data_IF_853430020915
#
_entry.id   IF_853430020915
#
_cell.length_a   1.000
_cell.length_b   1.000
_cell.length_c   1.000
_cell.angle_alpha   90.00
_cell.angle_beta   90.00
_cell.angle_gamma   90.00
#
_symmetry.space_group_name_H-M   'P 1'
#
loop_
_entity.id
_entity.type
_entity.pdbx_description
1 polymer ?
#
# COMPACT_ATOMS: atom_id res chain seq x y z
N UNK A 1 2.93 6.76 28.43
CA UNK A 1 3.47 7.52 27.61
C UNK A 1 5.11 8.07 27.79
N UNK A 2 4.87 8.50 29.02
CA UNK A 2 6.00 9.32 29.61
C UNK A 2 6.82 7.61 30.65
N UNK A 3 7.09 6.97 30.44
CA UNK A 3 7.50 5.23 31.21
C UNK A 3 8.48 5.12 29.42
N UNK A 4 8.04 5.27 28.64
CA UNK A 4 8.88 4.06 27.26
C UNK A 4 10.44 5.06 27.22
N UNK A 5 11.54 4.73 27.40
CA UNK A 5 12.93 4.75 27.59
C UNK A 5 13.07 4.79 25.82
N UNK A 6 12.59 4.48 24.87
CA UNK A 6 12.82 4.19 23.38
C UNK A 6 11.74 4.60 22.87
N UNK A 7 12.08 5.37 21.49
CA UNK A 7 10.81 5.50 20.31
C UNK A 7 10.07 4.00 19.77
N UNK A 8 9.00 3.72 19.56
CA UNK A 8 8.26 2.65 18.59
C UNK A 8 7.64 3.41 17.64
N UNK A 9 8.26 2.53 16.55
CA UNK A 9 7.71 3.06 15.28
C UNK A 9 6.65 2.29 14.94
N UNK A 10 5.55 3.03 14.47
CA UNK A 10 4.05 3.10 14.06
C UNK A 10 3.89 3.28 12.85
N UNK A 11 3.31 2.09 12.07
CA UNK A 11 3.25 1.85 10.36
C UNK A 11 1.95 1.67 9.87
N UNK A 12 1.57 2.35 8.71
CA UNK A 12 0.27 2.34 8.16
C UNK A 12 0.01 0.43 7.94
N UNK A 13 -1.08 0.06 8.03
CA UNK A 13 -1.17 -1.19 7.35
C UNK A 13 -2.38 -1.23 6.22
N UNK A 14 -1.66 -0.63 4.91
CA UNK A 14 -2.69 -0.30 3.53
C UNK A 14 -3.46 -1.91 3.16
N UNK A 15 -2.85 -2.76 3.34
CA UNK A 15 -3.05 -3.80 2.80
C UNK A 15 -4.11 -4.72 3.90
N UNK A 16 -4.24 -4.10 4.89
CA UNK A 16 -5.53 -4.89 5.34
C UNK A 16 -6.38 -3.36 6.67
N UNK A 17 -7.05 -2.19 6.35
CA UNK A 17 -7.13 -1.57 7.08
C UNK A 17 -8.14 -1.67 7.83
N UNK A 18 -9.04 -3.18 8.60
CA UNK A 18 -9.37 -3.15 9.90
C UNK A 18 -8.16 -2.96 10.89
N UNK A 19 -6.94 -3.44 10.53
CA UNK A 19 -5.63 -3.27 11.86
C UNK A 19 -4.90 -2.08 11.41
N UNK A 20 -5.15 -1.19 10.56
CA UNK A 20 -4.16 -0.34 10.40
C UNK A 20 -4.04 0.85 11.39
N UNK A 21 -3.28 1.12 12.54
CA UNK A 21 -3.01 1.64 13.38
C UNK A 21 -3.28 3.21 13.08
N UNK A 22 -2.61 3.75 11.71
CA UNK A 22 -3.03 5.26 11.28
C UNK A 22 -3.97 5.42 10.29
N UNK A 23 -5.17 4.39 10.02
CA UNK A 23 -6.45 4.51 9.66
C UNK A 23 -7.51 4.71 11.04
N UNK A 24 -7.02 3.81 12.06
CA UNK A 24 -7.77 3.74 13.18
C UNK A 24 -7.23 5.46 14.26
N UNK A 25 -6.23 5.61 14.00
CA UNK A 25 -6.05 7.24 14.54
C UNK A 25 -6.71 8.06 13.62
N UNK A 26 -6.39 8.18 12.77
CA UNK A 26 -7.45 9.13 11.55
C UNK A 26 -9.28 9.26 12.06
N UNK A 27 -9.11 7.92 12.19
CA UNK A 27 -11.17 7.72 12.31
C UNK A 27 -11.08 8.49 13.80
N UNK A 28 -10.76 8.25 15.10
CA UNK A 28 -10.45 8.67 16.26
C UNK A 28 -10.34 10.27 15.70
N UNK A 29 -9.27 11.08 15.24
CA UNK A 29 -9.41 12.34 15.07
C UNK A 29 -10.38 12.96 14.78
N UNK A 30 -10.77 12.32 13.46
CA UNK A 30 -11.91 13.00 12.89
C UNK A 30 -13.53 13.26 13.97
N UNK A 31 -13.38 11.83 14.72
CA UNK A 31 -14.34 11.80 15.76
C UNK A 31 -14.61 12.63 16.82
N UNK A 32 -13.12 13.23 17.37
CA UNK A 32 -12.44 13.84 18.89
C UNK A 32 -11.79 14.70 18.53
N UNK A 33 -11.28 15.23 17.42
CA UNK A 33 -10.22 15.72 17.54
C UNK A 33 -8.97 15.66 18.01
N UNK A 34 -7.78 16.32 17.77
CA UNK A 34 -6.40 16.19 17.82
C UNK A 34 -5.89 17.23 19.24
N UNK A 35 -7.10 18.00 19.60
CA UNK A 35 -6.47 19.27 20.50
C UNK A 35 -6.75 19.78 21.89
N UNK A 36 -7.09 18.24 22.55
CA UNK A 36 -7.59 18.87 24.15
C UNK A 36 -6.98 19.54 24.61
N UNK A 37 -6.42 20.47 24.74
CA UNK A 37 -6.11 21.85 25.64
C UNK A 37 -6.46 21.77 26.81
N UNK A 38 -7.77 21.20 27.27
CA UNK A 38 -8.40 20.42 28.53
C UNK A 38 -7.74 20.07 29.12
N UNK A 39 -7.25 19.31 28.14
CA UNK A 39 -7.05 17.66 28.78
C UNK A 39 -5.32 17.63 28.59
N UNK A 40 -4.11 18.82 28.49
CA UNK A 40 -3.06 19.52 28.74
C UNK A 40 -1.92 18.55 27.42
N UNK A 41 -2.95 18.78 26.23
CA UNK A 41 -2.21 18.27 25.36
C UNK A 41 -2.27 16.88 24.96
N UNK A 42 -2.91 15.95 25.74
CA UNK A 42 -2.90 14.65 25.22
C UNK A 42 -3.28 13.99 24.57
N UNK A 43 -3.37 13.40 23.45
CA UNK A 43 -3.54 13.02 22.46
C UNK A 43 -4.75 12.00 22.81
N UNK A 44 -5.20 11.50 23.98
CA UNK A 44 -6.50 10.63 24.62
C UNK A 44 -6.46 10.84 26.13
N UNK A 45 -7.70 12.26 25.95
CA UNK A 45 -7.95 12.90 26.71
C UNK A 45 -8.44 12.08 28.36
N UNK A 46 -8.29 12.45 29.64
CA UNK A 46 -8.38 11.96 30.90
C UNK A 46 -7.43 11.50 31.80
N UNK A 47 -7.40 10.66 32.69
CA UNK A 47 -6.33 9.91 33.45
C UNK A 47 -6.70 8.77 33.89
N UNK A 48 -5.62 8.00 34.43
CA UNK A 48 -5.96 6.87 34.23
C UNK A 48 -5.56 5.81 33.16
N UNK A 49 -5.23 6.28 32.08
CA UNK A 49 -5.21 5.73 30.47
C UNK A 49 -5.27 3.86 30.81
N UNK A 50 -4.23 3.26 31.24
CA UNK A 50 -4.31 2.00 31.25
C UNK A 50 -5.63 1.26 31.39
N UNK A 51 -6.14 1.57 32.61
CA UNK A 51 -7.01 0.81 33.57
C UNK A 51 -8.37 1.24 32.61
N UNK A 52 -8.39 2.99 31.76
CA UNK A 52 -9.49 2.89 30.91
C UNK A 52 -9.50 1.97 29.91
N UNK A 53 -8.45 1.78 29.25
CA UNK A 53 -8.11 0.95 28.04
C UNK A 53 -8.38 -0.35 28.41
N UNK A 54 -7.70 -1.02 29.90
CA UNK A 54 -8.13 -2.27 30.66
C UNK A 54 -9.81 -2.35 30.54
N UNK A 55 -10.67 -1.45 30.76
CA UNK A 55 -12.05 -1.91 30.99
C UNK A 55 -12.60 -1.73 29.94
N UNK A 56 -12.32 -0.66 29.05
CA UNK A 56 -12.90 -0.67 27.75
C UNK A 56 -12.22 -2.33 26.59
N UNK A 57 -11.40 -2.61 26.85
CA UNK A 57 -10.71 -3.92 26.12
C UNK A 57 -11.84 -5.00 26.99
N UNK A 58 -11.38 -5.32 27.61
CA UNK A 58 -12.10 -6.58 28.86
C UNK A 58 -13.32 -6.94 28.78
N UNK A 59 -13.84 -5.16 29.47
CA UNK A 59 -15.61 -5.21 29.86
C UNK A 59 -16.58 -5.22 28.49
N UNK A 60 -16.16 -4.16 27.76
CA UNK A 60 -17.13 -3.65 26.42
C UNK A 60 -16.45 -4.46 25.64
N UNK A 61 -15.29 -5.07 25.06
CA UNK A 61 -15.26 -5.61 23.42
C UNK A 61 -14.84 -6.88 24.01
N UNK A 62 -14.55 -7.63 24.90
CA UNK A 62 -14.09 -8.94 25.00
C UNK A 62 -15.50 -9.66 25.83
N UNK A 63 -16.15 -8.85 26.48
CA UNK A 63 -17.37 -9.61 27.38
C UNK A 63 -18.71 -9.14 26.98
N UNK A 64 -19.46 -7.92 26.69
CA UNK A 64 -20.13 -7.43 25.99
C UNK A 64 -20.69 -7.49 24.74
N UNK A 65 -19.39 -7.49 23.95
CA UNK A 65 -19.32 -8.37 22.48
C UNK A 65 -20.22 -9.35 22.14
N UNK A 66 -20.81 -10.04 21.68
CA UNK A 66 -21.30 -11.30 21.65
C UNK A 66 -20.71 -11.98 20.48
N UNK A 67 -20.27 -10.98 19.16
CA UNK A 67 -19.79 -11.67 17.73
C UNK A 67 -17.92 -11.68 18.42
N UNK A 68 -17.50 -10.84 18.99
CA UNK A 68 -16.56 -11.03 19.93
C UNK A 68 -15.74 -12.22 20.52
N UNK A 69 -16.98 -12.38 21.42
CA UNK A 69 -16.72 -13.72 22.32
C UNK A 69 -16.88 -14.52 22.40
N UNK A 70 -17.76 -14.92 20.75
CA UNK A 70 -18.28 -16.10 19.97
C UNK A 70 -17.14 -16.23 19.43
N UNK A 71 -16.24 -15.36 18.83
CA UNK A 71 -15.07 -15.71 17.99
C UNK A 71 -13.75 -16.33 18.50
N UNK A 72 -13.59 -15.42 19.59
CA UNK A 72 -12.94 -15.67 20.70
C UNK A 72 -12.82 -17.23 20.99
N UNK A 73 -14.07 -17.79 21.62
CA UNK A 73 -14.78 -19.14 21.97
C UNK A 73 -14.28 -19.89 20.93
N UNK A 74 -14.67 -19.48 19.64
CA UNK A 74 -14.55 -20.09 18.60
C UNK A 74 -13.13 -20.80 17.80
N UNK A 75 -12.13 -20.14 18.95
CA UNK A 75 -10.44 -20.42 18.74
C UNK A 75 -10.25 -21.13 20.48
N UNK A 76 -10.75 -21.78 21.14
CA UNK A 76 -10.82 -22.30 22.19
C UNK A 76 -10.51 -21.51 22.81
N UNK A 77 -10.54 -20.22 23.14
CA UNK A 77 -9.73 -19.15 24.31
C UNK A 77 -11.22 -18.79 25.14
N UNK A 78 -10.95 -18.50 26.46
CA UNK A 78 -12.04 -17.67 27.52
C UNK A 78 -11.56 -16.14 27.21
N UNK A 79 -12.72 -15.52 26.99
CA UNK A 79 -12.63 -14.09 26.97
C UNK A 79 -12.02 -13.42 28.32
N UNK A 80 -12.20 -14.44 29.22
CA UNK A 80 -11.77 -13.86 30.62
C UNK A 80 -10.13 -14.20 30.98
N UNK A 81 -9.79 -15.19 30.13
CA UNK A 81 -8.76 -14.91 30.41
C UNK A 81 -7.54 -13.86 29.74
N UNK A 82 -8.41 -13.24 28.67
CA UNK A 82 -7.52 -11.88 27.81
C UNK A 82 -7.41 -10.57 28.86
N UNK A 83 -6.40 -10.24 28.65
CA UNK A 83 -6.06 -9.07 29.54
C UNK A 83 -5.73 -7.91 28.71
N UNK A 84 -5.24 -7.13 29.69
CA UNK A 84 -4.22 -5.64 28.30
C UNK A 84 -3.03 -6.33 28.01
N UNK A 85 -2.42 -7.21 29.36
CA UNK A 85 -1.23 -7.67 28.87
C UNK A 85 -1.00 -9.11 27.73
N UNK A 86 -1.96 -9.46 27.73
CA UNK A 86 -1.79 -10.23 26.46
C UNK A 86 -1.86 -10.12 25.34
N UNK A 87 -2.48 -8.35 24.67
CA UNK A 87 -2.24 -7.64 23.73
C UNK A 87 -0.42 -7.54 23.50
N UNK A 88 0.38 -7.44 24.71
CA UNK A 88 1.45 -7.43 24.35
C UNK A 88 2.49 -8.49 24.65
N UNK A 89 2.27 -9.86 25.25
CA UNK A 89 3.02 -10.92 24.93
C UNK A 89 2.38 -11.23 22.96
N UNK A 90 0.68 -11.11 22.28
CA UNK A 90 0.67 -11.87 21.63
C UNK A 90 0.96 -11.32 20.47
N UNK A 91 1.54 -10.23 20.49
CA UNK A 91 2.52 -9.42 20.23
C UNK A 91 3.78 -9.98 19.53
N UNK A 92 4.53 -9.77 20.88
CA UNK A 92 5.81 -10.56 21.00
C UNK A 92 5.94 -12.10 20.37
N UNK A 93 4.52 -12.41 20.87
CA UNK A 93 4.65 -14.22 19.97
C UNK A 93 4.59 -13.89 18.42
N UNK A 94 3.72 -13.32 18.13
CA UNK A 94 3.63 -12.82 16.46
C UNK A 94 4.45 -12.49 15.95
N UNK A 95 5.68 -11.76 16.42
CA UNK A 95 6.74 -11.05 15.72
C UNK A 95 7.79 -12.08 15.82
N UNK A 96 7.70 -13.32 17.44
CA UNK A 96 8.98 -14.09 16.92
C UNK A 96 8.24 -15.52 16.39
N UNK A 97 7.06 -15.27 15.88
CA UNK A 97 6.60 -17.06 15.76
C UNK A 97 6.26 -16.89 14.18
N UNK A 98 6.24 -15.46 13.34
CA UNK A 98 5.89 -15.72 12.07
C UNK A 98 6.82 -15.90 10.66
N UNK A 99 7.76 -16.02 11.10
CA UNK A 99 8.54 -16.73 10.19
C UNK A 99 10.29 -16.83 11.15
N UNK A 100 10.79 -18.10 10.05
CA UNK A 100 12.33 -17.72 11.23
C UNK A 100 12.90 -16.70 10.83
N UNK A 101 12.75 -16.11 10.04
CA UNK A 101 13.38 -14.22 9.99
C UNK A 101 13.13 -13.73 10.46
N UNK A 102 12.17 -13.81 11.71
CA UNK A 102 12.07 -13.08 12.53
C UNK A 102 12.48 -11.58 12.94
N UNK A 103 11.82 -10.54 13.75
CA UNK A 103 13.05 -9.86 14.06
C UNK A 103 13.72 -10.05 15.66
N UNK A 104 15.06 -9.70 16.12
CA UNK A 104 15.63 -10.29 17.30
C UNK A 104 14.58 -10.04 18.24
N UNK A 105 14.87 -11.21 19.43
CA UNK A 105 14.44 -11.78 20.78
C UNK A 105 14.84 -10.14 21.31
N UNK A 106 15.93 -9.45 21.40
CA UNK A 106 16.34 -8.29 22.21
C UNK A 106 15.26 -7.41 21.72
N UNK A 107 15.13 -6.75 20.06
CA UNK A 107 14.40 -5.93 19.68
C UNK A 107 13.02 -6.15 20.14
N UNK A 108 12.52 -7.73 20.15
CA UNK A 108 11.11 -7.35 19.94
C UNK A 108 10.44 -7.49 22.30
N UNK A 109 11.64 -7.75 22.66
CA UNK A 109 11.96 -7.41 24.46
C UNK A 109 11.74 -5.89 24.55
N UNK A 110 12.81 -5.25 24.20
CA UNK A 110 12.86 -3.79 23.88
C UNK A 110 11.75 -3.28 23.98
N UNK A 111 11.20 -3.50 22.74
CA UNK A 111 10.18 -2.55 22.23
C UNK A 111 8.54 -3.46 23.52
N UNK A 112 8.65 -4.56 23.78
CA UNK A 112 7.96 -4.79 25.23
C UNK A 112 7.79 -4.29 26.27
N UNK A 113 8.88 -3.78 26.44
CA UNK A 113 9.13 -3.12 27.62
C UNK A 113 9.60 -4.51 28.51
N UNK A 114 10.14 -5.28 28.55
CA UNK A 114 10.68 -6.33 29.49
C UNK A 114 12.03 -6.38 29.52
N UNK A 115 12.73 -6.32 31.33
CA UNK A 115 14.06 -6.44 31.25
C UNK A 115 14.63 -8.15 30.54
N UNK A 116 15.56 -7.74 30.02
CA UNK A 116 16.33 -8.99 29.34
C UNK A 116 17.13 -9.56 30.50
N UNK A 117 17.64 -9.30 31.52
CA UNK A 117 18.51 -9.79 32.34
C UNK A 117 19.57 -8.89 32.55
N UNK A 118 20.64 -8.96 33.05
CA UNK A 118 20.97 -8.02 33.87
C UNK A 118 22.66 -7.87 32.82
N UNK A 119 23.32 -8.96 32.40
CA UNK A 119 23.93 -8.46 31.11
C UNK A 119 23.46 -8.05 29.87
N UNK A 120 22.38 -8.74 29.51
CA UNK A 120 21.83 -8.15 27.99
C UNK A 120 21.29 -6.69 28.20
N UNK A 121 20.65 -6.10 29.41
CA UNK A 121 20.17 -5.25 29.46
C UNK A 121 21.27 -3.97 29.57
N UNK A 122 22.72 -4.37 29.70
CA UNK A 122 23.90 -3.76 29.62
C UNK A 122 24.39 -3.28 28.18
N UNK A 123 24.24 -4.30 27.84
CA UNK A 123 25.19 -4.63 26.31
C UNK A 123 24.41 -4.19 25.04
N UNK A 124 22.73 -4.78 25.09
CA UNK A 124 22.07 -4.81 24.28
C UNK A 124 21.07 -3.93 24.41
N UNK A 125 21.74 -2.86 23.46
CA UNK A 125 20.69 -1.38 23.63
C UNK A 125 19.33 -1.24 22.32
N UNK A 126 18.90 -0.39 22.09
CA UNK A 126 17.64 0.32 20.76
C UNK A 126 18.62 0.20 20.11
N UNK A 127 18.10 -0.60 18.92
CA UNK A 127 18.68 -0.61 17.71
C UNK A 127 16.92 0.34 16.40
N UNK A 128 17.49 1.01 16.12
CA UNK A 128 16.36 1.65 15.54
C UNK A 128 15.67 0.90 14.12
N UNK A 129 16.48 0.23 13.51
CA UNK A 129 16.09 -0.79 12.51
C UNK A 129 15.73 -1.73 13.08
N UNK A 130 15.93 -2.80 13.90
CA UNK A 130 15.57 -3.24 14.68
C UNK A 130 13.60 -2.82 15.17
N UNK A 131 13.63 -2.11 15.74
CA UNK A 131 12.51 -1.49 16.12
C UNK A 131 11.51 -1.29 15.03
N UNK A 132 12.02 -1.04 13.66
CA UNK A 132 11.34 -0.62 12.51
C UNK A 132 10.47 -1.97 11.85
N UNK A 133 11.45 -3.11 11.85
CA UNK A 133 11.12 -3.97 11.99
C UNK A 133 10.16 -5.13 12.69
N UNK A 134 9.94 -5.09 14.02
CA UNK A 134 8.80 -5.29 15.11
C UNK A 134 7.95 -4.35 14.87
N UNK A 135 8.17 -2.84 14.45
CA UNK A 135 7.04 -2.17 14.10
C UNK A 135 6.21 -2.09 13.08
N UNK A 136 6.64 -2.69 11.59
CA UNK A 136 6.20 -3.90 10.67
C UNK A 136 5.19 -4.44 11.10
N UNK A 137 5.80 -5.83 11.77
CA UNK A 137 5.29 -6.90 11.81
C UNK A 137 4.06 -6.49 12.90
N UNK A 138 3.99 -5.85 13.96
CA UNK A 138 3.32 -5.94 14.90
C UNK A 138 1.78 -4.34 14.49
N UNK A 139 2.32 -4.27 13.64
CA UNK A 139 1.07 -3.61 12.43
C UNK A 139 0.57 -4.44 11.19
N UNK A 140 0.97 -5.47 11.46
CA UNK A 140 0.25 -6.49 10.35
C UNK A 140 0.59 -6.78 9.03
N UNK A 141 1.96 -5.78 9.03
CA UNK A 141 2.19 -5.90 7.26
C UNK A 141 2.99 -7.61 7.08
N UNK A 142 2.66 -7.55 5.68
CA UNK A 142 2.78 -9.07 5.18
C UNK A 142 4.29 -9.80 5.26
N UNK A 143 4.86 -10.19 6.74
CA UNK A 143 6.55 -10.17 6.44
C UNK A 143 7.45 -11.38 5.50
N UNK A 144 6.09 -12.10 4.53
CA UNK A 144 6.68 -12.63 3.69
C UNK A 144 6.14 -12.66 2.12
N UNK A 145 6.05 -11.24 2.26
CA UNK A 145 5.81 -10.51 0.89
C UNK A 145 6.42 -8.92 0.49
N UNK A 146 6.20 -8.45 -0.87
CA UNK A 146 7.18 -7.66 -1.09
C UNK A 146 6.36 -6.23 -0.36
N UNK A 147 5.05 -6.21 -0.34
CA UNK A 147 4.32 -5.15 0.39
C UNK A 147 4.59 -5.32 2.13
N UNK A 148 5.67 -5.98 2.40
CA UNK A 148 5.56 -5.87 3.79
C UNK A 148 6.80 -4.31 4.02
N UNK A 149 7.14 -3.59 2.57
CA UNK A 149 7.68 -2.57 2.58
C UNK A 149 6.68 -1.41 2.27
N UNK A 150 5.54 -1.57 2.22
CA UNK A 150 4.38 -0.89 1.79
C UNK A 150 4.47 0.70 2.28
N UNK A 151 4.79 1.86 2.03
CA UNK A 151 4.77 3.09 1.95
C UNK A 151 3.17 3.48 2.89
N UNK A 152 3.07 4.25 3.35
CA UNK A 152 1.34 4.75 3.79
C UNK A 152 1.09 5.95 2.83
N UNK A 153 -0.31 5.89 2.64
CA UNK A 153 -0.64 7.01 1.59
C UNK A 153 -0.55 8.05 2.43
N UNK A 154 -0.14 9.76 1.13
CA UNK A 154 0.17 10.77 2.01
C UNK A 154 -0.38 11.45 0.63
N UNK A 155 -0.34 12.81 1.03
CA UNK A 155 -0.62 14.30 0.36
C UNK A 155 0.65 14.71 -0.48
N UNK A 156 0.88 14.23 -1.85
CA UNK A 156 1.49 14.38 -2.55
C UNK A 156 1.15 16.11 -3.41
N UNK A 157 1.28 17.49 -2.55
CA UNK A 157 1.86 18.43 -3.58
C UNK A 157 2.66 18.63 -4.50
N UNK A 158 2.26 18.86 -5.91
CA UNK A 158 3.71 18.98 -7.13
C UNK A 158 3.78 21.02 -7.19
N UNK A 159 2.95 21.68 -6.51
CA UNK A 159 2.59 23.33 -6.24
C UNK A 159 2.65 23.72 -4.99
N UNK A 160 2.78 25.14 -5.10
CA UNK A 160 2.28 25.73 -3.87
C UNK A 160 0.94 25.71 -3.29
N UNK A 161 0.26 25.84 -4.59
CA UNK A 161 -1.17 25.59 -4.74
C UNK A 161 -1.85 24.90 -4.38
N UNK A 162 -1.24 23.90 -4.18
CA UNK A 162 -1.52 22.50 -4.11
C UNK A 162 -1.08 22.32 -2.85
N UNK A 163 -0.27 22.69 -2.21
CA UNK A 163 -0.02 22.48 -0.87
C UNK A 163 -1.20 23.52 0.44
N UNK A 164 -1.77 24.57 -0.37
CA UNK A 164 -2.34 25.68 0.26
C UNK A 164 -3.41 24.94 0.33
N UNK A 165 -4.10 24.12 -0.35
CA UNK A 165 -5.06 23.63 -0.82
C UNK A 165 -5.60 22.54 0.65
N UNK A 166 -4.57 21.55 0.53
CA UNK A 166 -4.03 20.34 1.63
C UNK A 166 -3.99 21.09 3.26
N UNK A 167 -3.41 22.55 2.97
CA UNK A 167 -3.17 22.66 4.60
C UNK A 167 -4.83 23.52 4.88
N UNK A 168 -5.09 24.05 3.91
CA UNK A 168 -6.53 24.89 4.37
C UNK A 168 -7.42 23.71 5.38
N UNK A 169 -7.60 22.74 4.62
CA UNK A 169 -8.51 21.86 4.95
C UNK A 169 -8.27 20.74 6.12
N UNK A 170 -6.70 20.50 6.47
CA UNK A 170 -5.85 20.50 7.79
C UNK A 170 -6.20 21.18 8.61
N UNK A 171 -5.93 22.49 8.74
CA UNK A 171 -6.33 23.41 9.15
C UNK A 171 -7.48 23.92 9.97
N UNK A 172 -8.77 23.60 9.20
CA UNK A 172 -9.66 23.76 9.50
C UNK A 172 -10.29 22.52 9.60
N UNK A 173 -10.17 21.14 9.63
CA UNK A 173 -10.27 20.34 10.59
C UNK A 173 -9.91 20.16 11.99
N UNK A 174 -8.32 20.66 11.85
CA UNK A 174 -7.52 20.87 13.50
C UNK A 174 -6.89 22.34 13.58
N UNK A 175 -7.88 23.30 14.63
CA UNK A 175 -6.86 24.31 14.21
C UNK A 175 -6.01 24.45 15.53
N UNK A 176 -4.89 25.60 15.11
CA UNK A 176 -4.33 25.68 15.88
C UNK A 176 -2.94 24.25 16.44
N UNK A 177 -2.98 23.69 15.49
CA UNK A 177 -1.70 22.44 15.59
C UNK A 177 -0.39 23.10 15.54
N UNK A 178 0.67 22.63 15.87
CA UNK A 178 2.11 22.80 16.29
C UNK A 178 2.33 21.63 15.08
N UNK A 179 3.73 21.89 14.75
CA UNK A 179 3.92 21.62 13.47
C UNK A 179 4.24 19.58 13.37
N UNK A 180 4.60 19.84 14.62
CA UNK A 180 4.48 17.61 14.98
C UNK A 180 3.44 17.48 14.96
N UNK A 181 2.15 17.87 15.46
CA UNK A 181 1.18 17.34 15.68
C UNK A 181 -0.21 17.57 13.78
N UNK A 182 0.90 18.72 13.44
CA UNK A 182 -0.12 18.65 12.11
C UNK A 182 0.68 17.70 11.38
N UNK A 183 1.94 17.20 11.09
CA UNK A 183 2.55 15.90 10.51
C UNK A 183 1.90 15.00 10.79
N UNK A 184 1.36 14.77 12.27
CA UNK A 184 0.83 13.05 12.39
C UNK A 184 -0.28 13.27 11.96
N UNK A 185 -1.46 14.51 12.09
CA UNK A 185 -2.60 14.60 11.41
C UNK A 185 -3.05 14.32 9.73
N UNK A 186 -2.07 15.11 9.48
CA UNK A 186 -1.86 14.75 7.66
C UNK A 186 -1.27 13.50 7.64
N UNK A 187 -0.86 12.44 8.15
CA UNK A 187 -0.56 11.22 7.53
C UNK A 187 -1.99 10.53 7.65
N UNK A 188 -2.82 10.74 9.56
CA UNK A 188 -3.87 10.14 9.34
C UNK A 188 -5.07 10.13 8.58
N UNK A 189 -5.26 11.56 8.20
CA UNK A 189 -6.41 11.86 7.42
C UNK A 189 -5.97 11.22 5.95
N UNK A 190 -4.41 11.28 5.47
CA UNK A 190 -4.31 10.63 4.42
C UNK A 190 -4.89 9.67 3.99
N UNK A 191 -4.38 8.48 5.40
CA UNK A 191 -5.33 7.07 5.48
C UNK A 191 -6.74 6.74 5.46
N UNK A 192 -7.06 8.06 6.14
CA UNK A 192 -8.73 8.37 6.11
C UNK A 192 -9.16 8.08 4.57
N UNK A 193 -8.91 9.41 4.39
CA UNK A 193 -8.80 9.54 2.60
C UNK A 193 -8.65 8.65 1.76
N UNK A 194 -7.23 7.94 1.52
CA UNK A 194 -7.29 7.01 0.64
C UNK A 194 -8.15 5.46 1.59
N UNK A 195 -8.44 5.48 2.51
CA UNK A 195 -9.60 4.66 2.40
C UNK A 195 -10.63 4.71 2.29
N UNK A 196 -11.48 5.49 1.98
CA UNK A 196 -12.98 6.09 2.33
C UNK A 196 -13.64 5.55 1.77
N UNK A 197 -13.48 4.45 1.00
CA UNK A 197 -14.70 3.09 0.11
C UNK A 197 -14.33 2.11 0.92
N UNK A 198 -13.85 1.90 1.29
CA UNK A 198 -13.68 0.99 2.51
C UNK A 198 -14.18 1.13 4.05
N UNK A 199 -14.35 2.71 4.55
CA UNK A 199 -14.85 2.69 5.43
C UNK A 199 -16.53 2.52 5.00
N UNK A 200 -16.90 3.02 4.04
CA UNK A 200 -18.10 3.45 3.71
C UNK A 200 -19.07 1.67 3.49
N UNK A 201 -18.00 1.52 3.10
CA UNK A 201 -18.58 -0.35 3.37
C UNK A 201 -19.17 -1.07 3.87
N UNK A 202 -17.55 -0.82 5.29
CA UNK A 202 -17.55 -1.80 6.41
C UNK A 202 -17.82 -1.50 7.61
N UNK A 203 -18.25 -0.01 7.94
CA UNK A 203 -18.58 0.59 8.89
C UNK A 203 -20.30 1.00 9.13
N UNK A 204 -20.82 0.87 10.06
CA UNK A 204 -22.21 0.92 10.44
C UNK A 204 -22.78 2.32 9.77
N UNK A 205 -23.18 2.71 9.00
CA UNK A 205 -23.98 3.75 8.41
C UNK A 205 -24.35 5.09 9.01
N UNK A 206 -24.33 4.73 10.37
CA UNK A 206 -24.83 5.96 11.22
C UNK A 206 -23.48 5.93 12.50
N UNK A 207 -22.45 5.52 11.94
CA UNK A 207 -21.41 5.65 12.69
C UNK A 207 -20.72 7.30 12.57
N UNK A 208 -20.03 7.62 13.52
CA UNK A 208 -19.93 9.06 14.18
C UNK A 208 -18.68 9.74 13.08
N UNK A 209 -17.90 9.11 12.30
CA UNK A 209 -17.62 9.81 11.25
C UNK A 209 -17.60 10.05 9.86
N UNK A 210 -19.33 9.25 9.67
CA UNK A 210 -19.97 9.93 8.71
C UNK A 210 -20.67 11.34 9.03
N UNK A 211 -20.68 11.91 10.15
CA UNK A 211 -21.25 13.36 10.29
C UNK A 211 -19.71 13.98 10.89
N UNK A 212 -19.05 13.69 10.75
CA UNK A 212 -17.55 14.48 10.66
C UNK A 212 -17.42 15.52 9.54
N UNK A 213 -16.95 16.47 9.88
CA UNK A 213 -16.83 17.84 8.71
C UNK A 213 -16.04 17.00 7.50
N UNK A 214 -15.00 16.22 7.88
CA UNK A 214 -14.30 15.25 6.82
C UNK A 214 -15.36 14.66 5.57
N UNK A 215 -16.52 14.38 6.53
CA UNK A 215 -17.41 13.07 5.14
C UNK A 215 -18.67 13.97 5.02
N UNK A 216 -19.00 14.88 5.96
CA UNK A 216 -20.15 16.05 5.60
C UNK A 216 -20.07 16.83 5.02
N UNK A 217 -18.81 17.43 4.34
CA UNK A 217 -18.76 18.76 3.85
C UNK A 217 -18.14 17.85 2.25
N UNK A 218 -18.89 18.17 1.50
CA UNK A 218 -19.03 17.84 -0.19
C UNK A 218 -17.46 17.94 -1.20
N UNK A 219 -16.97 18.97 -0.33
CA UNK A 219 -15.52 19.63 -1.14
C UNK A 219 -14.33 18.92 -0.91
N UNK A 220 -14.61 18.36 0.40
CA UNK A 220 -13.31 17.71 1.59
C UNK A 220 -12.72 16.49 0.61
N UNK A 221 -13.04 15.45 0.89
CA UNK A 221 -13.05 14.02 0.04
C UNK A 221 -12.66 14.20 -1.67
N UNK A 222 -13.36 14.58 -2.00
CA UNK A 222 -13.01 15.26 -3.60
C UNK A 222 -11.73 15.92 -3.70
N UNK A 223 -11.74 16.55 -2.94
CA UNK A 223 -10.36 17.34 -3.14
C UNK A 223 -9.14 16.60 -2.91
N UNK A 224 -9.38 16.18 -1.44
CA UNK A 224 -7.76 15.83 -0.79
C UNK A 224 -7.27 14.28 -1.90
N UNK A 225 -8.45 13.63 -2.25
CA UNK A 225 -8.38 12.24 -3.15
C UNK A 225 -7.42 12.39 -4.32
N UNK A 226 -7.48 14.25 -4.72
CA UNK A 226 -6.60 14.35 -5.93
C UNK A 226 -5.19 14.44 -5.57
N UNK A 227 -4.89 14.54 -4.53
CA UNK A 227 -3.39 14.56 -3.81
C UNK A 227 -2.87 13.61 -2.91
N UNK A 228 -3.75 12.08 -2.83
CA UNK A 228 -3.10 10.94 -2.45
C UNK A 228 -2.02 10.24 -3.63
N UNK A 229 -0.95 9.99 -2.99
CA UNK A 229 -0.81 9.30 -3.66
C UNK A 229 0.32 7.72 -2.09
N UNK A 230 0.77 6.96 -3.16
CA UNK A 230 1.51 5.70 -2.24
C UNK A 230 2.88 5.22 -2.85
N UNK A 231 3.59 6.40 -3.97
CA UNK A 231 4.74 6.48 -4.49
C UNK A 231 5.97 6.56 -3.70
N UNK A 232 7.41 6.28 -4.29
CA UNK A 232 8.85 5.97 -3.42
C UNK A 232 9.14 7.64 -3.54
N UNK A 233 8.17 8.81 -3.54
CA UNK A 233 9.07 10.05 -3.96
C UNK A 233 9.94 10.46 -3.01
N UNK A 234 11.16 9.86 -2.99
CA UNK A 234 12.41 10.46 -2.19
C UNK A 234 12.31 9.67 -0.72
N UNK A 235 11.22 8.35 -0.22
CA UNK A 235 10.49 8.02 0.65
C UNK A 235 11.08 6.50 0.79
N UNK A 236 11.78 6.14 1.51
CA UNK A 236 12.22 4.58 1.89
C UNK A 236 11.75 4.07 2.53
N UNK A 237 11.59 2.91 2.52
CA UNK A 237 11.09 1.64 3.73
C UNK A 237 11.54 1.76 4.68
N UNK A 238 11.39 1.87 5.66
CA UNK A 238 12.54 1.60 6.95
C UNK A 238 12.10 -0.01 7.63
N UNK A 239 13.15 -0.96 7.69
CA UNK A 239 13.26 -2.16 9.32
C UNK A 239 12.67 -3.36 7.74
N UNK A 240 13.26 -3.06 6.82
CA UNK A 240 13.20 -4.20 5.79
C UNK A 240 14.09 -5.40 6.16
N UNK A 241 13.90 -7.12 6.43
CA UNK A 241 14.76 -7.75 6.33
C UNK A 241 15.12 -8.46 4.92
N UNK A 242 16.46 -9.08 4.87
CA UNK A 242 17.01 -8.85 3.89
C UNK A 242 15.93 -10.08 2.88
N UNK A 243 15.22 -11.42 3.66
CA UNK A 243 14.26 -11.87 2.61
C UNK A 243 13.57 -10.90 1.95
N UNK A 244 12.77 -10.38 2.65
CA UNK A 244 11.61 -9.19 1.55
C UNK A 244 12.70 -8.13 0.70
N UNK A 245 13.60 -7.60 0.62
CA UNK A 245 14.11 -7.22 -0.39
C UNK A 245 14.90 -8.08 -1.57
N UNK A 246 15.06 -9.60 -1.01
CA UNK A 246 14.78 -10.66 -2.16
C UNK A 246 13.61 -10.63 -2.98
N UNK A 247 12.74 -10.77 -2.42
CA UNK A 247 11.32 -11.21 -3.04
C UNK A 247 10.71 -10.04 -3.82
N UNK A 248 11.41 -8.16 -3.19
CA UNK A 248 10.90 -7.61 -4.12
C UNK A 248 11.79 -7.70 -5.27
N UNK A 249 13.17 -7.72 -5.25
CA UNK A 249 13.49 -7.47 -6.56
C UNK A 249 13.32 -8.96 -7.43
N UNK A 250 13.29 -9.58 -6.48
CA UNK A 250 12.23 -11.09 -7.60
C UNK A 250 11.20 -10.17 -8.45
N UNK A 251 10.40 -9.45 -7.99
CA UNK A 251 9.12 -9.18 -8.18
C UNK A 251 9.78 -8.33 -9.64
N UNK A 252 10.45 -7.50 -9.22
CA UNK A 252 11.02 -5.82 -9.95
C UNK A 252 11.75 -7.32 -11.57
N UNK A 253 11.81 -8.05 -10.99
CA UNK A 253 12.74 -8.92 -12.48
C UNK A 253 11.86 -9.41 -13.26
N UNK A 254 10.71 -10.57 -12.05
CA UNK A 254 9.63 -10.45 -13.27
C UNK A 254 8.61 -9.59 -13.77
N UNK A 255 8.31 -8.40 -13.31
CA UNK A 255 7.86 -7.75 -14.08
C UNK A 255 8.79 -6.85 -15.26
N UNK A 256 9.69 -6.64 -15.04
CA UNK A 256 10.42 -6.60 -16.46
C UNK A 256 10.53 -7.21 -17.43
N UNK A 257 10.50 -8.91 -17.45
CA UNK A 257 10.57 -10.41 -17.92
C UNK A 257 8.78 -10.27 -18.83
N UNK A 258 8.03 -10.25 -17.87
CA UNK A 258 6.63 -9.78 -18.16
C UNK A 258 6.71 -8.81 -19.53
N UNK A 259 7.30 -7.52 -19.40
CA UNK A 259 7.44 -7.02 -20.50
C UNK A 259 7.88 -7.27 -21.69
N UNK A 260 8.97 -7.79 -21.08
CA UNK A 260 10.10 -8.24 -22.43
C UNK A 260 9.31 -9.03 -23.28
N UNK A 261 8.42 -10.17 -22.99
CA UNK A 261 7.47 -10.73 -23.16
C UNK A 261 5.92 -10.02 -24.24
N UNK A 262 5.67 -9.07 -23.36
CA UNK A 262 4.35 -8.29 -23.97
C UNK A 262 5.25 -7.26 -25.84
N UNK A 263 6.59 -6.97 -25.59
CA UNK A 263 7.00 -6.73 -26.86
C UNK A 263 7.62 -7.56 -27.63
N UNK A 264 7.80 -8.95 -27.32
CA UNK A 264 8.17 -9.47 -28.29
C UNK A 264 6.56 -10.54 -28.88
N UNK A 265 5.76 -10.04 -28.30
CA UNK A 265 4.31 -10.60 -28.62
C UNK A 265 3.78 -9.57 -30.07
N UNK A 266 4.42 -8.15 -29.58
CA UNK A 266 4.22 -7.50 -30.51
C UNK A 266 4.96 -7.23 -31.75
N UNK A 267 6.40 -7.51 -31.37
CA UNK A 267 7.13 -7.49 -32.58
C UNK A 267 6.73 -8.79 -33.18
N UNK A 268 6.26 -10.05 -32.95
CA UNK A 268 5.66 -11.50 -33.83
C UNK A 268 4.11 -10.56 -34.53
N UNK A 269 3.80 -9.83 -34.02
CA UNK A 269 2.60 -9.60 -34.80
C UNK A 269 2.72 -8.88 -35.85
N UNK A 270 3.77 -7.56 -35.69
CA UNK A 270 4.59 -6.91 -36.53
C UNK A 270 5.30 -7.78 -38.03
N UNK A 271 5.96 -8.72 -37.75
CA UNK A 271 6.71 -9.84 -38.40
C UNK A 271 5.52 -10.54 -39.41
N UNK A 272 4.91 -10.97 -38.43
CA UNK A 272 3.39 -11.64 -39.57
C UNK A 272 2.99 -10.75 -40.34
N UNK A 273 2.40 -9.77 -39.72
CA UNK A 273 1.71 -8.39 -40.78
C UNK A 273 3.08 -8.62 -42.09
N UNK A 274 4.35 -8.55 -41.90
CA UNK A 274 5.21 -7.94 -42.98
C UNK A 274 5.71 -9.23 -44.05
N UNK A 275 5.53 -10.36 -43.36
CA UNK A 275 5.11 -11.31 -44.36
C UNK A 275 4.37 -11.89 -45.20
N UNK A 276 2.91 -11.34 -44.57
CA UNK A 276 1.88 -11.51 -45.29
C UNK A 276 1.58 -10.61 -46.23
N UNK A 277 2.25 -9.35 -46.04
CA UNK A 277 2.40 -8.09 -47.34
C UNK A 277 3.11 -8.75 -48.23
N UNK A 278 4.40 -9.04 -48.18
CA UNK A 278 5.68 -9.38 -48.78
C UNK A 278 4.73 -10.53 -49.91
N UNK A 279 4.36 -11.40 -49.16
CA UNK A 279 3.14 -13.20 -50.37
C UNK A 279 2.30 -12.04 -51.29
N UNK A 280 1.70 -10.82 -50.70
CA UNK A 280 0.38 -10.63 -51.45
C UNK A 280 1.48 -9.66 -52.48
N UNK A 281 2.49 -9.06 -52.63
CA UNK A 281 3.47 -8.04 -53.18
C UNK A 281 3.97 -9.17 -54.25
N UNK A 282 4.45 -10.56 -53.80
CA UNK A 282 5.01 -11.49 -54.89
C UNK A 282 3.89 -11.85 -55.66
N UNK A 283 2.55 -12.60 -55.10
CA UNK A 283 1.80 -12.57 -55.66
C UNK A 283 1.09 -11.63 -57.02
N UNK A 284 1.20 -10.40 -56.69
CA UNK A 284 0.55 -9.53 -57.43
C UNK A 284 1.51 -8.76 -58.66
N UNK A 285 3.01 -9.03 -58.50
CA UNK A 285 4.09 -9.15 -59.06
C UNK A 285 4.11 -10.36 -59.90
N UNK A 286 4.05 -11.83 -59.68
CA UNK A 286 3.84 -12.92 -60.99
C UNK A 286 2.56 -12.33 -61.51
N UNK A 287 1.55 -11.75 -61.15
CA UNK A 287 0.33 -11.98 -62.19
C UNK A 287 0.59 -11.02 -62.81
N UNK A 288 0.93 -9.36 -62.49
CA UNK A 288 1.50 -9.00 -63.73
C UNK A 288 2.62 -9.31 -64.76
N UNK A 289 3.64 -9.93 -64.04
CA UNK A 289 4.47 -10.55 -65.13
C UNK A 289 3.77 -11.58 -66.31
N UNK A 290 2.97 -12.64 -65.73
CA UNK A 290 2.15 -12.87 -66.16
C UNK A 290 1.11 -12.23 -67.73
N UNK A 291 0.65 -11.39 -67.25
CA UNK A 291 -0.68 -10.50 -68.12
C UNK A 291 0.52 -9.86 -69.07
N UNK A 292 1.50 -9.20 -68.46
CA UNK A 292 2.49 -8.71 -69.80
C UNK A 292 3.27 -9.15 -70.72
N UNK A 293 3.43 -10.85 -70.25
CA UNK A 293 3.80 -11.78 -71.03
C UNK A 293 3.00 -11.97 -71.65
N UNK A 294 1.45 -12.26 -71.53
CA UNK A 294 0.50 -12.73 -72.28
C UNK A 294 -0.17 -11.41 -73.31
N UNK A 295 0.09 -10.50 -73.02
CA UNK A 295 -0.50 -9.08 -73.96
C UNK A 295 0.94 -9.19 -75.07
N UNK A 296 2.48 -9.13 -74.60
CA UNK A 296 3.46 -9.29 -75.35
C UNK A 296 3.34 -10.37 -76.46
N UNK A 297 3.11 -11.82 -75.97
CA UNK A 297 2.90 -12.67 -77.07
C UNK A 297 1.52 -12.73 -78.11
N UNK A 298 0.03 -12.15 -77.54
CA UNK A 298 -0.77 -11.33 -78.57
C UNK A 298 0.10 -10.67 -79.75
N UNK A 299 0.41 -9.36 -79.12
CA UNK A 299 1.17 -8.36 -79.92
C UNK A 299 1.62 -9.51 -81.63
N UNK A 300 3.03 -9.86 -80.54
CA UNK A 300 3.96 -10.80 -81.74
C UNK A 300 2.64 -11.61 -82.60
N UNK A 301 1.48 -12.22 -82.17
CA UNK A 301 0.80 -12.84 -83.16
C UNK A 301 -0.48 -12.01 -83.71
N UNK A 302 -0.75 -10.91 -83.66
CA UNK A 302 -1.35 -9.91 -84.27
C UNK A 302 -0.80 -9.38 -85.15
N UNK A 303 0.87 -9.15 -84.99
CA UNK A 303 1.80 -8.37 -85.74
C UNK A 303 2.86 -9.00 -85.93
N UNK A 304 3.09 -10.23 -86.82
CA UNK A 304 4.48 -11.42 -87.27
C UNK A 304 5.20 -10.44 -87.88
N UNK A 305 6.63 -10.13 -86.93
CA UNK A 305 7.90 -10.07 -87.69
C UNK A 305 7.80 -10.31 -89.49
N UNK A 306 7.97 -9.73 -90.21
CA UNK A 306 8.00 -10.43 -91.63
C UNK A 306 9.11 -11.24 -92.18
N UNK A 307 8.77 -12.52 -92.17
CA UNK A 307 9.69 -13.34 -92.78
C UNK A 307 9.57 -12.96 -94.13
N UNK A 308 9.83 -12.07 -95.00
CA UNK A 308 9.52 -11.69 -96.37
C UNK A 308 11.02 -11.34 -96.64
N UNK A 309 12.47 -12.24 -96.53
CA UNK A 309 13.69 -11.99 -97.36
C UNK A 309 13.88 -13.42 -97.76
N UNK A 310 13.08 -14.27 -98.10
CA UNK A 310 13.65 -15.29 -99.16
C UNK A 310 12.45 -15.53 -99.82
N UNK A 311 12.41 -14.82 -100.79
CA UNK A 311 12.09 -15.57 -102.33
C UNK A 311 11.39 -14.71 -103.36
N UNK A 312 12.17 -13.39 -103.67
CA UNK A 312 12.05 -13.30 -105.33
C UNK A 312 13.16 -11.75 -105.66
#
# INVERSE_FOLDING_TARGET
>A
GQKSRNPKHVYSNVCSPEVCPLLALGVYFCCYGLNHTASGGRLFPGTNQNDRFRKLFCNRLLLEDEEVAAAIHGKGLNANEIGSHSIRKGASTFCASGSTSCPSLAAISIRAEWKLGTIYDTHLKYEAASDCYVGRTVCGLPMNHADFGILPPFFKCESRESRMQVDRVIDQLFPNLDAKKKYVAEQAIAAVVYHQDWLRRNMPGNHPLFDTELFSYHEFLPLLSRYISMDVNGRKPTGLPPHVMTIRSMEEMKGAVDGMNLNIAEMRGSINHLTKTNATIEEKLATCFRTSADSIFRSIEENPPLADLLEH
#
